data_IF_201051060388
#
_entry.id   IF_201051060388
#
_cell.length_a   1.000
_cell.length_b   1.000
_cell.length_c   1.000
_cell.angle_alpha   90.00
_cell.angle_beta   90.00
_cell.angle_gamma   90.00
#
_symmetry.space_group_name_H-M   'P 1'
#
loop_
_entity.id
_entity.type
_entity.pdbx_description
1 polymer ?
#
# COMPACT_ATOMS: atom_id res chain seq x y z
N UNK A 1 16.41 -8.69 -0.42
CA UNK A 1 15.92 -9.27 0.49
C UNK A 1 14.29 -9.38 0.67
N UNK A 2 13.85 -10.73 0.78
CA UNK A 2 12.23 -10.82 0.58
C UNK A 2 11.45 -10.18 1.95
N UNK A 3 10.96 -9.01 2.19
CA UNK A 3 10.16 -8.20 3.24
C UNK A 3 8.79 -9.12 2.54
N UNK A 4 8.51 -10.25 3.62
CA UNK A 4 6.51 -10.87 4.22
C UNK A 4 6.03 -9.65 4.24
N UNK A 5 5.23 -9.13 3.82
CA UNK A 5 3.66 -7.92 4.20
C UNK A 5 2.93 -9.07 5.54
N UNK A 6 2.82 -8.82 6.52
CA UNK A 6 1.41 -9.50 7.20
C UNK A 6 0.44 -8.32 7.20
N UNK A 7 -0.71 -8.59 7.20
CA UNK A 7 -1.80 -8.29 7.21
C UNK A 7 -2.47 -8.66 8.54
N UNK A 8 -3.30 -7.77 9.52
CA UNK A 8 -2.88 -6.42 9.30
C UNK A 8 -1.99 -5.41 9.98
N UNK A 9 -1.19 -4.93 9.04
CA UNK A 9 0.00 -3.84 10.00
C UNK A 9 -0.29 -3.02 10.91
N UNK A 10 0.74 -2.85 11.75
CA UNK A 10 -0.05 -1.52 12.90
C UNK A 10 -0.04 -0.35 12.15
N UNK A 11 0.36 0.17 11.06
CA UNK A 11 0.46 1.63 10.74
C UNK A 11 0.06 1.75 9.12
N UNK A 12 -0.01 2.39 8.81
CA UNK A 12 -0.19 2.39 7.21
C UNK A 12 0.89 2.69 7.01
N UNK A 13 1.60 3.89 7.08
CA UNK A 13 2.77 4.07 7.58
C UNK A 13 4.29 3.00 6.73
N UNK A 14 4.05 1.88 7.78
CA UNK A 14 4.63 0.73 7.79
C UNK A 14 4.60 -0.05 6.27
N UNK A 15 3.12 0.11 5.84
CA UNK A 15 2.76 -0.87 4.62
C UNK A 15 3.38 0.32 3.53
N UNK A 16 3.00 1.54 3.15
CA UNK A 16 3.97 2.65 2.59
C UNK A 16 5.37 2.95 2.26
N UNK A 17 6.04 2.98 3.43
CA UNK A 17 7.50 2.10 3.57
C UNK A 17 7.89 0.87 2.62
N UNK A 18 7.09 0.08 2.86
CA UNK A 18 7.72 -1.63 1.77
C UNK A 18 6.85 -1.47 1.09
N UNK A 19 6.39 -0.73 0.51
CA UNK A 19 5.61 -0.55 -1.22
C UNK A 19 6.82 0.45 -1.41
N UNK A 20 7.20 1.62 -0.80
CA UNK A 20 8.10 2.22 -1.59
C UNK A 20 9.92 1.77 -2.02
N UNK A 21 10.18 0.69 -1.49
CA UNK A 21 11.24 -0.04 -1.46
C UNK A 21 10.46 -0.99 -2.82
N UNK A 22 10.00 -1.72 -2.53
CA UNK A 22 9.61 -2.58 -3.90
C UNK A 22 9.53 -1.97 -5.39
N UNK A 23 8.76 -0.66 -5.18
CA UNK A 23 8.52 -0.02 -5.99
C UNK A 23 9.99 0.72 -7.06
N UNK A 24 10.63 1.03 -6.10
CA UNK A 24 12.03 1.78 -6.19
C UNK A 24 13.22 0.59 -6.93
N UNK A 25 12.89 -0.75 -6.41
CA UNK A 25 13.69 -2.11 -7.10
C UNK A 25 12.88 -2.65 -8.54
N UNK A 26 11.68 -2.31 -8.04
CA UNK A 26 10.83 -2.73 -9.51
C UNK A 26 11.17 -2.03 -10.68
N UNK A 27 11.38 -0.33 -10.12
CA UNK A 27 11.82 0.68 -11.47
C UNK A 27 13.23 0.61 -11.64
N UNK A 28 14.25 0.28 -11.08
CA UNK A 28 15.59 0.26 -11.35
C UNK A 28 15.88 -1.20 -11.87
N UNK A 29 14.99 -2.54 -11.81
CA UNK A 29 14.44 -3.81 -13.04
C UNK A 29 14.01 -3.19 -14.40
N UNK A 30 13.16 -2.43 -14.33
CA UNK A 30 12.72 -1.98 -15.86
C UNK A 30 13.75 -1.22 -16.08
N UNK A 31 14.65 -0.42 -15.66
CA UNK A 31 15.39 0.40 -16.05
C UNK A 31 16.83 0.27 -17.10
N UNK A 32 17.02 -1.25 -15.86
CA UNK A 32 18.21 -2.07 -16.38
C UNK A 32 17.89 -2.82 -17.75
N UNK A 33 16.72 -3.02 -18.10
CA UNK A 33 15.89 -3.99 -19.05
C UNK A 33 15.38 -3.35 -20.48
N UNK A 34 14.82 -2.21 -19.96
CA UNK A 34 14.14 -1.70 -21.05
C UNK A 34 14.63 -1.05 -21.98
N UNK A 35 14.72 -1.09 -23.38
CA UNK A 35 15.71 -0.23 -24.08
C UNK A 35 14.69 0.77 -25.16
N UNK A 36 14.74 1.75 -25.88
CA UNK A 36 14.35 2.47 -26.88
C UNK A 36 12.56 2.89 -26.09
N UNK A 37 12.28 3.12 -24.85
CA UNK A 37 11.02 3.45 -24.66
C UNK A 37 11.23 5.44 -24.33
N UNK A 38 11.49 5.85 -25.65
CA UNK A 38 11.60 7.22 -25.68
C UNK A 38 10.41 7.88 -25.57
N UNK A 39 9.10 7.20 -25.11
CA UNK A 39 7.92 8.37 -25.21
C UNK A 39 7.39 7.79 -24.02
N UNK A 40 7.63 6.88 -23.11
CA UNK A 40 7.68 6.61 -21.52
C UNK A 40 6.74 6.01 -21.29
N UNK A 41 6.40 5.17 -22.56
CA UNK A 41 4.81 4.97 -22.54
C UNK A 41 4.94 3.80 -21.59
N UNK A 42 6.27 2.75 -21.73
CA UNK A 42 5.69 1.42 -20.86
C UNK A 42 6.55 1.66 -19.55
N UNK A 43 7.25 2.83 -18.93
CA UNK A 43 7.64 3.33 -17.83
C UNK A 43 6.13 3.55 -16.92
N UNK A 44 5.39 4.37 -17.88
CA UNK A 44 4.24 5.17 -17.01
C UNK A 44 2.89 3.97 -17.21
N UNK A 45 3.20 3.08 -17.55
CA UNK A 45 1.93 1.71 -17.39
C UNK A 45 2.89 1.39 -16.27
N UNK A 46 3.58 0.91 -16.43
CA UNK A 46 4.55 0.45 -14.71
C UNK A 46 4.25 0.75 -13.38
N UNK A 47 3.88 2.19 -13.12
CA UNK A 47 4.05 2.91 -12.51
C UNK A 47 2.46 2.86 -12.17
N UNK A 48 1.47 2.95 -12.97
CA UNK A 48 0.24 2.54 -13.09
C UNK A 48 0.06 1.56 -12.31
N UNK A 49 0.67 0.49 -12.60
CA UNK A 49 0.61 -0.88 -12.32
C UNK A 49 0.53 -0.61 -10.63
N UNK A 50 1.99 -0.15 -10.51
CA UNK A 50 2.44 -0.32 -9.19
C UNK A 50 1.69 0.23 -8.21
N UNK A 51 1.02 1.75 -8.81
CA UNK A 51 -0.07 2.26 -8.08
C UNK A 51 -1.61 1.47 -7.98
N UNK A 52 -1.90 0.88 -8.71
CA UNK A 52 -2.48 0.09 -8.78
C UNK A 52 -3.05 -1.43 -7.31
N UNK A 53 -1.72 -1.55 -7.50
CA UNK A 53 -1.02 -2.82 -6.80
C UNK A 53 -0.59 -1.81 -5.40
N UNK A 54 -0.80 -0.93 -5.06
CA UNK A 54 -0.53 -0.47 -4.16
C UNK A 54 -2.08 -0.45 -3.25
N UNK A 55 -2.61 0.18 -3.99
CA UNK A 55 -4.21 0.46 -3.47
C UNK A 55 -4.68 -0.62 -3.10
N UNK A 56 -4.68 -1.95 -3.76
CA UNK A 56 -4.96 -3.32 -3.30
C UNK A 56 -4.69 -3.52 -2.39
N UNK A 57 -3.28 -3.46 -1.99
CA UNK A 57 -2.51 -3.98 -0.61
C UNK A 57 -3.26 -2.48 0.62
N UNK A 58 -3.24 -2.08 0.28
CA UNK A 58 -4.17 -1.10 1.45
C UNK A 58 -5.67 -1.26 1.42
N UNK A 59 -6.46 -1.75 0.59
CA UNK A 59 -7.75 -2.00 0.99
C UNK A 59 -7.88 -3.32 1.49
N UNK A 60 -6.80 -4.28 1.11
CA UNK A 60 -6.69 -6.04 1.65
C UNK A 60 -6.60 -5.67 3.48
N UNK A 61 -5.26 -4.47 3.39
CA UNK A 61 -5.17 -4.47 4.69
C UNK A 61 -5.94 -3.89 5.37
N UNK A 62 -7.00 -2.76 5.22
CA UNK A 62 -8.58 -2.26 5.82
C UNK A 62 -8.91 -3.34 6.71
N UNK A 63 -9.82 -4.25 4.99
CA UNK A 63 -10.49 -5.29 5.20
C UNK A 63 -9.70 -6.24 6.41
N UNK A 64 -8.84 -6.67 6.47
CA UNK A 64 -8.03 -7.29 7.62
C UNK A 64 -8.40 -7.10 8.59
N UNK A 65 -7.58 -5.81 8.83
CA UNK A 65 -7.89 -4.89 9.88
C UNK A 65 -9.11 -4.98 10.80
N UNK A 66 -10.08 -5.07 9.81
CA UNK A 66 -11.56 -4.26 9.69
C UNK A 66 -12.06 -5.95 10.57
N UNK A 67 -12.12 -7.01 9.97
CA UNK A 67 -12.10 -8.56 9.79
C UNK A 67 -11.87 -8.35 11.58
N UNK A 68 -10.29 -8.34 11.74
CA UNK A 68 -9.94 -9.23 12.94
C UNK A 68 -10.57 -8.41 14.36
N UNK A 69 -10.44 -6.50 14.11
CA UNK A 69 -10.91 -6.13 15.27
C UNK A 69 -12.88 -6.41 15.02
N UNK A 70 -13.75 -6.91 14.27
CA UNK A 70 -14.74 -7.02 14.56
C UNK A 70 -14.73 -8.32 15.44
N UNK A 71 -14.03 -9.55 14.90
CA UNK A 71 -13.90 -10.52 15.24
C UNK A 71 -13.25 -10.94 17.17
N UNK A 72 -12.49 -9.70 17.04
CA UNK A 72 -12.12 -9.58 18.79
C UNK A 72 -13.00 -8.75 19.74
N UNK A 73 -13.93 -7.76 18.70
CA UNK A 73 -14.92 -7.05 19.56
C UNK A 73 -16.36 -8.00 19.86
N UNK A 74 -16.67 -9.09 19.12
CA UNK A 74 -17.71 -9.91 19.05
C UNK A 74 -17.14 -10.73 20.48
N UNK A 75 -16.01 -11.49 19.93
CA UNK A 75 -15.95 -12.16 21.75
C UNK A 75 -15.89 -11.70 22.63
N UNK A 76 -15.26 -10.59 22.95
CA UNK A 76 -15.16 -9.61 23.83
C UNK A 76 -16.27 -9.65 24.73
N UNK A 77 -17.29 -8.76 24.05
CA UNK A 77 -18.72 -8.57 24.17
C UNK A 77 -19.97 -9.52 24.51
N UNK A 78 -19.45 -10.91 23.65
CA UNK A 78 -20.32 -11.82 24.17
C UNK A 78 -21.40 -11.89 24.92
N UNK A 79 -20.87 -11.60 26.15
CA UNK A 79 -21.20 -12.11 27.93
C UNK A 79 -22.07 -10.85 28.02
N UNK A 80 -21.74 -9.61 27.17
CA UNK A 80 -22.66 -8.64 27.97
C UNK A 80 -23.91 -8.61 26.83
N UNK A 81 -23.91 -9.27 25.69
CA UNK A 81 -24.65 -9.26 24.23
C UNK A 81 -25.76 -10.31 24.87
N UNK A 82 -25.49 -11.58 25.56
CA UNK A 82 -25.92 -12.49 25.78
C UNK A 82 -27.20 -11.64 27.04
N UNK A 83 -26.31 -10.90 28.12
CA UNK A 83 -27.05 -10.10 29.47
C UNK A 83 -28.53 -9.22 29.08
N UNK A 84 -27.97 -8.43 28.01
CA UNK A 84 -28.88 -7.32 27.15
C UNK A 84 -30.15 -8.42 27.00
N UNK A 85 -29.62 -9.54 25.93
CA UNK A 85 -30.91 -9.95 25.26
C UNK A 85 -31.65 -10.64 26.62
N UNK A 86 -31.13 -11.15 27.72
CA UNK A 86 -31.75 -11.53 28.94
C UNK A 86 -32.63 -10.56 29.74
N UNK A 87 -32.31 -9.06 29.61
CA UNK A 87 -32.91 -8.22 30.36
C UNK A 87 -32.50 -8.13 31.40
N UNK A 88 -30.90 -8.92 31.53
CA UNK A 88 -30.29 -8.69 32.87
C UNK A 88 -29.96 -7.12 33.68
N UNK A 89 -30.11 -6.20 33.04
CA UNK A 89 -29.69 -4.47 33.05
C UNK A 89 -31.36 -4.22 33.13
N UNK A 90 -32.28 -5.04 33.32
CA UNK A 90 -33.79 -4.05 33.24
C UNK A 90 -34.33 -4.45 35.04
N UNK A 91 -33.32 -3.59 35.64
CA UNK A 91 -34.16 -3.59 37.09
C UNK A 91 -32.89 -2.36 37.61
N UNK A 92 -33.89 -2.02 38.97
CA UNK A 92 -32.66 -0.41 39.03
C UNK A 92 -31.40 -1.00 39.72
N UNK A 93 -30.38 0.59 39.20
CA UNK A 93 -29.08 0.39 39.12
C UNK A 93 -28.66 -0.08 38.08
N UNK A 94 -29.45 -1.07 37.13
CA UNK A 94 -28.74 -1.68 35.71
C UNK A 94 -27.70 -0.86 34.77
N UNK A 95 -28.23 0.36 34.76
CA UNK A 95 -27.35 1.53 33.82
C UNK A 95 -25.82 1.38 34.70
N UNK A 96 -25.57 1.64 35.49
CA UNK A 96 -24.24 1.15 36.22
C UNK A 96 -23.57 0.05 35.97
N UNK A 97 -24.28 -0.80 35.74
CA UNK A 97 -23.91 -2.66 35.33
C UNK A 97 -23.20 -2.39 34.30
N UNK A 98 -24.47 -2.04 33.61
CA UNK A 98 -23.75 -2.10 32.35
C UNK A 98 -23.13 -1.26 31.71
N UNK A 99 -22.54 0.05 32.16
CA UNK A 99 -21.70 0.78 31.98
C UNK A 99 -20.28 0.03 31.81
N UNK A 100 -20.22 -0.68 33.47
CA UNK A 100 -19.09 -1.14 33.88
C UNK A 100 -18.72 -2.38 32.89
N UNK A 101 -19.74 -3.02 32.31
CA UNK A 101 -18.88 -3.91 31.48
C UNK A 101 -18.86 -3.38 30.22
N UNK A 102 -19.62 -2.20 30.00
CA UNK A 102 -19.33 -1.37 28.31
C UNK A 102 -17.57 -1.36 28.88
N UNK A 103 -17.08 -0.56 29.61
CA UNK A 103 -15.85 -0.31 30.05
C UNK A 103 -15.10 -1.00 30.15
N UNK A 104 -15.40 -2.36 30.78
CA UNK A 104 -14.24 -3.51 30.88
C UNK A 104 -14.17 -3.97 29.20
N UNK A 105 -15.10 -4.05 28.11
CA UNK A 105 -14.68 -4.23 27.14
C UNK A 105 -13.63 -3.34 26.30
N UNK A 106 -13.97 -2.29 26.16
CA UNK A 106 -13.09 -1.49 25.54
C UNK A 106 -11.78 -1.50 26.21
N UNK A 107 -11.46 -1.63 27.62
CA UNK A 107 -10.11 -1.73 28.62
C UNK A 107 -9.67 -2.78 27.66
N UNK A 108 -10.11 -4.05 27.40
CA UNK A 108 -10.21 -5.28 26.95
C UNK A 108 -9.39 -4.94 25.18
N UNK A 109 -10.28 -4.25 24.82
CA UNK A 109 -9.89 -4.39 23.34
C UNK A 109 -9.01 -3.70 22.93
N UNK A 110 -8.90 -2.54 24.43
CA UNK A 110 -7.17 -1.69 23.70
C UNK A 110 -6.01 -2.57 24.36
N UNK A 111 -6.07 -3.70 25.09
CA UNK A 111 -5.08 -4.39 25.27
C UNK A 111 -4.85 -5.43 23.93
N UNK A 112 -5.80 -5.72 23.24
CA UNK A 112 -5.71 -6.47 21.84
C UNK A 112 -4.58 -6.13 20.84
N UNK A 113 -3.40 -6.91 20.86
CA UNK A 113 -2.18 -6.48 19.67
C UNK A 113 -2.52 -6.31 18.57
N UNK A 114 -1.55 -6.08 17.90
CA UNK A 114 -1.94 -5.98 15.71
C UNK A 114 -3.20 -6.43 15.45
N UNK A 115 -4.26 -5.21 15.94
CA UNK A 115 -5.23 -4.63 15.65
C UNK A 115 -5.72 -3.80 14.19
N UNK A 116 -4.51 -3.37 14.10
CA UNK A 116 -3.99 -2.55 12.63
C UNK A 116 -5.25 -0.92 12.58
N UNK A 117 -4.62 -0.56 11.18
CA UNK A 117 -5.59 0.37 10.72
C UNK A 117 -7.10 0.80 11.20
N UNK A 118 -7.50 -0.15 11.16
CA UNK A 118 -9.16 0.28 11.57
C UNK A 118 -9.74 0.03 12.22
N UNK A 119 -8.76 -0.52 13.88
CA UNK A 119 -9.28 -0.52 15.16
C UNK A 119 -9.67 0.56 15.65
N UNK A 120 -9.75 1.91 15.69
CA UNK A 120 -10.76 2.74 16.04
C UNK A 120 -11.70 3.09 15.53
N UNK A 121 -11.84 2.69 13.88
CA UNK A 121 -13.18 2.85 13.10
C UNK A 121 -14.05 1.87 13.41
N UNK A 122 -13.56 0.48 13.88
CA UNK A 122 -14.47 -0.58 14.38
C UNK A 122 -15.03 -0.34 15.71
N UNK A 123 -14.01 -0.08 16.58
CA UNK A 123 -14.40 0.15 18.06
C UNK A 123 -15.59 1.22 18.26
N UNK A 124 -15.22 2.77 17.22
CA UNK A 124 -16.22 3.16 17.09
C UNK A 124 -17.58 2.84 16.62
N UNK A 125 -17.90 2.37 15.75
CA UNK A 125 -19.22 1.59 15.40
C UNK A 125 -19.71 0.60 16.43
N UNK A 126 -18.89 -0.06 17.10
CA UNK A 126 -19.67 -1.12 18.02
C UNK A 126 -20.00 -0.04 19.26
N UNK A 127 -19.23 1.01 19.41
CA UNK A 127 -19.74 1.76 20.44
C UNK A 127 -20.83 2.44 20.28
N UNK A 128 -21.36 3.04 19.45
CA UNK A 128 -22.50 3.48 18.60
C UNK A 128 -23.52 2.84 18.59
N UNK A 129 -23.51 1.18 18.02
CA UNK A 129 -24.44 0.12 18.34
C UNK A 129 -24.83 -0.59 19.50
N UNK A 130 -24.00 -0.25 20.51
CA UNK A 130 -24.31 -0.32 21.92
C UNK A 130 -25.12 1.49 22.70
N UNK A 131 -24.60 1.98 21.98
CA UNK A 131 -25.24 3.60 22.80
C UNK A 131 -26.77 3.52 22.77
N UNK A 132 -27.56 2.88 21.39
CA UNK A 132 -28.73 2.72 21.27
C UNK A 132 -29.46 1.79 22.87
N UNK A 133 -28.90 0.50 22.95
CA UNK A 133 -29.08 -0.14 23.76
C UNK A 133 -28.88 0.47 25.57
N UNK A 134 -27.89 1.17 25.63
CA UNK A 134 -27.49 1.88 26.96
C UNK A 134 -28.40 2.90 27.27
N UNK A 135 -28.79 4.01 26.04
CA UNK A 135 -30.02 4.63 26.44
C UNK A 135 -31.36 3.82 27.00
N UNK A 136 -32.06 2.99 26.22
CA UNK A 136 -32.86 2.29 26.56
C UNK A 136 -32.82 1.64 28.07
N UNK A 137 -31.90 1.16 28.43
CA UNK A 137 -31.49 0.72 29.76
C UNK A 137 -31.68 1.98 30.71
N UNK A 138 -30.86 3.44 30.26
CA UNK A 138 -30.76 4.51 30.70
C UNK A 138 -32.32 4.85 31.30
N UNK A 139 -32.93 4.96 30.31
CA UNK A 139 -34.51 5.29 30.52
C UNK A 139 -35.22 4.25 31.45
N UNK A 140 -35.18 3.17 31.34
CA UNK A 140 -36.11 2.12 31.84
C UNK A 140 -35.39 2.23 33.64
N UNK A 141 -34.01 2.76 33.75
CA UNK A 141 -33.31 2.53 35.49
C UNK A 141 -34.14 3.65 36.28
N UNK A 142 -34.97 2.98 37.10
CA UNK A 142 -35.54 3.35 38.48
C UNK A 142 -34.92 4.14 39.61
N UNK A 143 -33.32 3.52 39.00
CA UNK A 143 -32.56 3.60 40.72
C UNK A 143 -31.67 5.62 40.49
N UNK A 144 -32.20 6.18 39.17
CA UNK A 144 -31.94 7.13 38.70
C UNK A 144 -33.02 8.54 38.40
N UNK A 145 -32.20 9.62 39.38
CA UNK A 145 -33.46 10.91 38.57
C UNK A 145 -33.58 10.93 37.55
N UNK A 146 -34.74 11.44 36.77
CA UNK A 146 -34.46 12.26 35.56
C UNK A 146 -33.35 13.52 35.15
N UNK A 147 -32.56 13.96 36.09
CA UNK A 147 -31.32 15.08 35.90
C UNK A 147 -30.51 14.17 35.66
N UNK A 148 -30.29 13.21 36.70
CA UNK A 148 -29.15 12.37 36.51
C UNK A 148 -29.02 11.54 35.03
N UNK A 149 -30.19 10.99 34.58
CA UNK A 149 -30.19 10.66 33.31
C UNK A 149 -29.88 11.45 31.89
N UNK A 150 -30.30 12.60 32.78
CA UNK A 150 -30.16 13.91 31.59
C UNK A 150 -28.77 13.59 30.90
N UNK A 151 -28.21 14.26 32.37
CA UNK A 151 -26.50 14.23 32.30
C UNK A 151 -25.75 13.47 31.81
N UNK A 152 -26.24 12.23 31.89
CA UNK A 152 -25.37 10.72 31.11
C UNK A 152 -25.62 10.64 30.37
N UNK A 153 -27.01 11.25 29.33
CA UNK A 153 -27.03 11.54 27.78
C UNK A 153 -26.52 12.35 27.47
N UNK A 154 -25.95 13.43 27.96
CA UNK A 154 -25.42 14.38 27.91
C UNK A 154 -23.94 13.98 27.67
N UNK A 155 -23.45 13.47 28.82
CA UNK A 155 -22.27 12.78 28.92
C UNK A 155 -21.62 11.92 27.46
N UNK A 156 -22.23 10.87 27.25
CA UNK A 156 -22.57 10.07 26.44
C UNK A 156 -22.55 10.99 24.81
N UNK A 157 -23.22 11.75 24.63
CA UNK A 157 -23.19 12.25 23.66
C UNK A 157 -21.72 13.34 23.10
N UNK A 158 -21.05 14.06 24.44
CA UNK A 158 -20.34 14.21 23.78
C UNK A 158 -18.80 13.78 23.91
N UNK A 159 -19.00 12.27 24.50
CA UNK A 159 -17.46 11.01 24.15
C UNK A 159 -18.02 10.92 22.56
N UNK A 160 -18.76 10.35 22.27
CA UNK A 160 -18.80 10.01 20.75
C UNK A 160 -19.02 11.37 20.06
N UNK A 161 -19.29 12.54 20.18
CA UNK A 161 -18.73 13.62 19.74
C UNK A 161 -17.63 13.35 19.60
N UNK A 162 -16.48 14.16 20.69
CA UNK A 162 -15.27 13.71 20.68
C UNK A 162 -14.55 12.53 20.54
N UNK A 163 -15.01 11.04 20.32
CA UNK A 163 -14.36 9.96 19.81
C UNK A 163 -14.66 10.11 18.04
N UNK A 164 -15.66 10.66 17.40
CA UNK A 164 -15.79 11.03 15.78
C UNK A 164 -14.86 12.07 15.40
N UNK A 165 -14.44 13.00 16.41
CA UNK A 165 -13.31 14.08 15.64
C UNK A 165 -12.22 13.35 15.59
N UNK A 166 -11.54 12.46 17.28
CA UNK A 166 -10.26 11.57 16.87
C UNK A 166 -9.94 11.03 15.29
N UNK A 167 -10.87 10.55 15.46
CA UNK A 167 -11.16 9.39 14.14
C UNK A 167 -11.02 10.28 12.57
N UNK A 168 -12.13 11.90 12.53
CA UNK A 168 -11.55 12.42 11.29
C UNK A 168 -10.12 13.10 11.45
N UNK A 169 -9.32 12.92 12.43
CA UNK A 169 -7.94 13.61 12.43
C UNK A 169 -7.12 12.35 12.23
N UNK A 170 -7.61 11.05 12.50
CA UNK A 170 -6.63 10.16 11.80
C UNK A 170 -7.09 10.00 10.26
N UNK A 171 -8.00 9.45 9.92
CA UNK A 171 -8.49 9.85 8.27
C UNK A 171 -7.88 10.95 7.59
N UNK A 172 -7.80 12.04 8.11
CA UNK A 172 -6.79 13.24 7.34
C UNK A 172 -5.63 12.73 7.44
N UNK A 173 -4.85 12.31 8.67
CA UNK A 173 -3.47 11.75 8.78
C UNK A 173 -2.79 11.30 7.98
N UNK A 174 -3.74 9.98 7.61
CA UNK A 174 -4.26 8.44 6.91
C UNK A 174 -3.91 9.19 4.92
N UNK A 175 -4.94 10.26 4.82
CA UNK A 175 -5.01 10.64 3.43
C UNK A 175 -3.29 11.41 2.88
N UNK A 176 -3.32 12.22 4.42
CA UNK A 176 -1.77 13.38 4.03
C UNK A 176 -0.60 12.06 3.60
N UNK A 177 -0.90 10.82 4.25
CA UNK A 177 0.29 9.97 4.29
C UNK A 177 0.34 8.91 2.87
N UNK A 178 -0.97 9.28 2.62
CA UNK A 178 -0.87 8.34 1.41
C UNK A 178 -0.40 9.50 0.14
N UNK A 179 -1.02 10.94 0.10
CA UNK A 179 -0.51 12.07 -0.73
C UNK A 179 0.82 12.23 -0.74
N UNK A 180 1.49 12.55 0.42
CA UNK A 180 2.88 11.98 0.86
C UNK A 180 4.08 11.08 0.30
N UNK A 181 3.84 9.65 -0.18
CA UNK A 181 4.05 8.91 -0.22
C UNK A 181 3.69 8.27 -1.64
N UNK A 182 2.72 9.06 -2.07
CA UNK A 182 2.66 8.91 -3.82
C UNK A 182 3.17 10.13 -4.38
N UNK A 183 3.47 11.30 -3.71
CA UNK A 183 4.41 12.44 -4.20
C UNK A 183 5.88 11.86 -4.14
N UNK A 184 6.70 11.24 -3.15
CA UNK A 184 7.88 10.83 -2.78
C UNK A 184 7.97 10.11 -4.29
N UNK A 185 7.34 8.94 -4.37
CA UNK A 185 7.16 8.09 -5.33
C UNK A 185 7.33 8.53 -7.00
N UNK A 186 6.55 9.55 -7.20
CA UNK A 186 6.69 10.14 -8.24
C UNK A 186 8.06 11.29 -8.54
N UNK A 187 8.70 11.79 -7.18
CA UNK A 187 10.30 12.18 -7.16
C UNK A 187 11.38 11.25 -7.88
N UNK A 188 10.79 10.20 -6.96
CA UNK A 188 12.36 8.92 -7.02
C UNK A 188 11.73 8.65 -8.45
N UNK A 189 10.79 8.15 -9.11
CA UNK A 189 10.86 7.75 -10.27
C UNK A 189 11.10 9.08 -11.48
N UNK A 190 11.10 10.60 -11.19
CA UNK A 190 11.84 11.32 -12.18
C UNK A 190 12.92 10.86 -12.07
N UNK A 191 13.92 10.65 -10.78
CA UNK A 191 14.71 10.79 -10.30
C UNK A 191 15.82 9.94 -11.43
N UNK A 192 15.16 8.29 -11.05
CA UNK A 192 15.63 7.55 -11.73
C UNK A 192 15.87 7.60 -13.61
N UNK A 193 14.81 8.15 -13.59
CA UNK A 193 14.37 8.68 -15.33
C UNK A 193 15.64 9.38 -15.70
N UNK A 194 15.94 10.32 -15.43
CA UNK A 194 17.11 11.69 -15.21
C UNK A 194 18.27 10.85 -15.57
N UNK A 195 18.89 10.13 -14.52
CA UNK A 195 19.69 9.32 -14.06
C UNK A 195 20.38 8.10 -15.59
N UNK A 196 19.19 7.45 -15.97
CA UNK A 196 19.09 6.69 -17.16
C UNK A 196 19.56 7.58 -18.27
N UNK A 197 18.52 8.38 -18.67
CA UNK A 197 18.83 8.86 -19.78
C UNK A 197 20.37 9.97 -20.20
N UNK A 198 20.91 10.24 -19.06
CA UNK A 198 22.44 10.28 -19.17
C UNK A 198 23.26 9.70 -19.06
N UNK A 199 22.83 8.14 -18.34
CA UNK A 199 23.94 6.96 -18.81
C UNK A 199 23.60 6.55 -20.13
N UNK A 200 22.68 6.70 -20.35
CA UNK A 200 22.35 6.01 -22.23
C UNK A 200 22.97 7.33 -23.14
N UNK A 201 22.82 8.36 -23.20
CA UNK A 201 23.74 9.40 -23.76
C UNK A 201 25.27 9.18 -23.50
N UNK A 202 25.96 8.64 -22.16
CA UNK A 202 27.19 8.77 -21.86
C UNK A 202 27.70 7.55 -23.13
N UNK A 203 26.70 6.12 -23.06
CA UNK A 203 27.01 5.28 -23.31
C UNK A 203 26.90 5.59 -25.12
N UNK A 204 25.99 6.29 -25.72
CA UNK A 204 26.05 6.01 -27.17
C UNK A 204 27.13 7.20 -27.82
N UNK A 205 27.51 7.67 -26.86
CA UNK A 205 28.76 8.75 -27.43
C UNK A 205 30.08 7.94 -27.20
N UNK A 206 30.13 6.95 -26.11
CA UNK A 206 31.27 6.35 -26.57
C UNK A 206 31.11 4.98 -27.71
N UNK A 207 29.83 4.53 -27.95
CA UNK A 207 29.91 3.85 -28.83
C UNK A 207 30.01 4.51 -30.33
N UNK A 208 30.10 5.87 -30.51
CA UNK A 208 30.01 6.82 -31.63
C UNK A 208 31.31 6.78 -31.38
N UNK A 209 32.40 6.67 -30.72
CA UNK A 209 33.84 7.40 -30.43
C UNK A 209 34.24 5.80 -31.19
N UNK A 210 34.12 5.07 -30.48
CA UNK A 210 34.50 3.27 -30.62
C UNK A 210 34.48 3.12 -32.44
N UNK A 211 33.51 3.34 -32.75
CA UNK A 211 33.24 3.35 -34.46
C UNK A 211 33.70 4.53 -35.03
N UNK A 212 34.16 5.65 -34.37
CA UNK A 212 34.38 6.45 -35.42
C UNK A 212 36.25 6.13 -35.58
N UNK A 213 36.94 5.89 -34.18
CA UNK A 213 38.17 4.91 -34.17
C UNK A 213 38.43 3.82 -34.91
N UNK A 214 37.39 3.00 -35.33
CA UNK A 214 37.87 2.14 -36.05
C UNK A 214 37.09 2.24 -37.32
N UNK A 215 36.44 3.40 -37.66
CA UNK A 215 36.29 3.48 -39.23
C UNK A 215 37.59 4.36 -40.02
N UNK A 216 38.78 5.23 -38.46
CA UNK A 216 39.45 5.90 -38.57
C UNK A 216 41.07 4.56 -38.95
N UNK A 217 41.03 3.98 -38.30
CA UNK A 217 41.86 2.96 -38.34
C UNK A 217 41.98 1.57 -39.72
N UNK A 218 40.70 1.74 -39.87
CA UNK A 218 40.45 0.92 -41.16
C UNK A 218 40.40 2.06 -42.70
N UNK A 219 40.39 2.84 -42.25
CA UNK A 219 40.99 4.15 -43.43
C UNK A 219 42.55 4.65 -43.44
N UNK A 220 43.25 4.25 -42.39
CA UNK A 220 44.72 4.41 -42.56
C UNK A 220 45.12 3.42 -43.17
N UNK A 221 44.82 1.99 -42.24
CA UNK A 221 44.81 0.78 -43.06
C UNK A 221 44.66 0.75 -44.67
N UNK A 222 43.51 1.41 -45.17
CA UNK A 222 43.39 1.09 -46.57
C UNK A 222 44.20 2.20 -47.26
N UNK A 223 44.76 3.09 -46.86
CA UNK A 223 45.88 4.23 -47.10
C UNK A 223 46.82 3.57 -47.42
N UNK A 224 47.88 3.17 -46.11
CA UNK A 224 48.44 1.66 -45.98
C UNK A 224 48.75 0.89 -47.48
N UNK A 225 47.44 0.08 -47.82
CA UNK A 225 47.44 -1.04 -48.34
C UNK A 225 47.62 -0.39 -50.28
N UNK A 226 47.07 1.11 -49.85
CA UNK A 226 46.78 1.78 -51.43
C UNK A 226 48.27 2.10 -51.83
N UNK A 227 49.40 2.24 -50.86
CA UNK A 227 50.45 2.17 -51.64
C UNK A 227 51.26 0.39 -51.38
N UNK A 228 50.80 -0.55 -51.38
CA UNK A 228 50.79 -1.98 -52.10
C UNK A 228 49.61 -2.52 -52.81
N UNK A 229 49.37 -2.11 -53.90
CA UNK A 229 48.46 -1.89 -54.55
C UNK A 229 47.53 -3.56 -54.49
N UNK A 230 46.80 -3.42 -54.57
CA UNK A 230 45.13 -3.77 -55.01
C UNK A 230 44.09 -3.94 -54.05
N UNK A 231 42.72 -3.60 -55.09
CA UNK A 231 41.47 -3.32 -54.58
C UNK A 231 41.18 -4.27 -54.14
N UNK A 232 39.72 -4.62 -53.43
CA UNK A 232 38.57 -5.85 -53.57
C UNK A 232 37.45 -4.77 -53.39
N UNK A 233 36.48 -5.41 -54.20
CA UNK A 233 35.63 -5.05 -54.35
C UNK A 233 33.83 -4.56 -52.97
N UNK A 234 33.32 -4.13 -53.19
CA UNK A 234 31.76 -3.71 -52.16
C UNK A 234 31.05 -5.12 -51.70
N UNK A 235 30.81 -5.03 -50.59
CA UNK A 235 29.60 -5.70 -49.69
C UNK A 235 28.51 -4.75 -49.20
N UNK A 236 27.21 -5.18 -49.31
CA UNK A 236 26.41 -4.50 -49.09
C UNK A 236 25.29 -5.11 -47.64
N UNK A 237 25.11 -3.73 -46.70
CA UNK A 237 24.86 -4.50 -45.26
C UNK A 237 23.29 -4.88 -45.54
N UNK A 238 23.00 -5.91 -44.46
CA UNK A 238 21.64 -6.36 -44.00
C UNK A 238 21.31 -6.04 -42.77
N UNK A 239 19.72 -5.67 -42.88
CA UNK A 239 19.37 -4.79 -41.67
C UNK A 239 18.43 -5.82 -40.80
N UNK A 240 18.41 -6.00 -39.86
CA UNK A 240 17.70 -6.76 -38.92
C UNK A 240 17.52 -6.15 -37.82
N UNK A 241 16.53 -6.02 -36.98
CA UNK A 241 15.16 -6.71 -36.41
C UNK A 241 14.11 -5.63 -35.54
N UNK A 242 13.15 -6.01 -36.29
CA UNK A 242 11.81 -5.23 -35.11
C UNK A 242 11.31 -6.50 -34.09
N UNK A 243 11.87 -7.40 -33.68
CA UNK A 243 11.07 -8.46 -32.80
C UNK A 243 11.36 -8.51 -30.95
N UNK A 244 12.57 -7.67 -30.54
CA UNK A 244 12.91 -7.31 -29.36
C UNK A 244 11.84 -7.14 -28.10
N UNK A 245 11.24 -5.81 -28.49
CA UNK A 245 10.43 -5.37 -27.51
C UNK A 245 9.55 -5.71 -26.83
N UNK A 246 8.91 -6.88 -27.88
CA UNK A 246 7.68 -7.15 -27.02
C UNK A 246 7.82 -8.40 -26.33
N UNK A 247 9.12 -9.11 -26.30
CA UNK A 247 9.44 -9.89 -25.58
C UNK A 247 9.55 -9.92 -24.22
N UNK A 248 10.36 -8.90 -23.78
CA UNK A 248 10.82 -8.37 -22.91
C UNK A 248 10.05 -7.81 -21.98
N UNK A 249 8.79 -6.92 -22.23
CA UNK A 249 7.96 -6.70 -21.89
C UNK A 249 6.94 -7.73 -21.15
N UNK A 250 6.44 -9.14 -22.08
CA UNK A 250 6.27 -10.05 -21.48
C UNK A 250 6.82 -11.04 -20.50
N UNK A 251 8.19 -10.83 -20.85
CA UNK A 251 8.89 -11.78 -19.30
C UNK A 251 8.62 -10.75 -18.22
N UNK A 252 8.73 -9.26 -18.03
CA UNK A 252 8.71 -8.53 -17.03
C UNK A 252 7.20 -8.83 -16.15
N UNK A 253 6.48 -8.91 -17.26
CA UNK A 253 5.36 -9.24 -16.82
C UNK A 253 4.84 -10.32 -16.12
N UNK A 254 5.50 -11.27 -16.35
CA UNK A 254 5.35 -12.88 -16.14
C UNK A 254 6.08 -12.93 -15.12
N UNK A 255 7.36 -12.33 -14.52
CA UNK A 255 8.29 -12.54 -13.34
C UNK A 255 7.58 -11.61 -12.37
N UNK A 256 6.72 -10.28 -12.54
CA UNK A 256 5.97 -10.06 -11.60
C UNK A 256 4.48 -10.91 -11.00
N UNK A 257 4.34 -11.03 -12.81
CA UNK A 257 2.89 -12.19 -12.43
C UNK A 257 3.62 -13.83 -11.24
N UNK A 258 4.77 -14.00 -11.91
CA UNK A 258 5.20 -15.46 -10.66
C UNK A 258 5.26 -14.90 -9.76
N UNK A 259 6.00 -13.85 -9.35
CA UNK A 259 6.15 -13.25 -8.17
C UNK A 259 5.09 -12.87 -6.98
N UNK A 260 3.97 -12.45 -7.83
CA UNK A 260 2.46 -12.45 -7.66
C UNK A 260 1.94 -13.67 -7.47
N UNK A 261 1.84 -15.00 -8.04
CA UNK A 261 0.88 -15.90 -8.29
C UNK A 261 1.66 -17.11 -7.47
N UNK A 262 2.97 -17.14 -6.92
CA UNK A 262 3.47 -18.13 -5.90
C UNK A 262 3.30 -17.70 -4.75
N UNK A 263 1.70 -17.44 -4.04
CA UNK A 263 1.58 -16.99 -3.01
C UNK A 263 -0.21 -17.66 -2.74
N UNK A 264 -0.67 -18.59 -3.60
CA UNK A 264 -1.85 -19.76 -3.14
C UNK A 264 -1.62 -20.69 -3.24
N UNK A 265 -0.81 -21.95 -3.43
CA UNK A 265 -0.28 -23.14 -3.26
C UNK A 265 1.25 -23.35 -2.89
N UNK A 266 1.69 -24.18 -1.52
CA UNK A 266 2.14 -25.26 -1.43
C UNK A 266 2.30 -25.20 -0.12
N UNK A 267 1.85 -25.60 1.00
CA UNK A 267 2.24 -27.07 1.87
C UNK A 267 1.37 -28.11 1.72
N UNK A 268 2.44 -29.01 1.03
CA UNK A 268 2.62 -30.71 0.97
C UNK A 268 3.64 -30.94 0.17
#
# INVERSE_FOLDING_TARGET
>A
MVLKLHFPTETLQDLLNLHTDCEKEAISIFMTHSFKDDTHKFQKELVQILESKKNDFIRQNEEESTKYCQTKLEDLSQTLMEAISQGTFSVPGGYKLYRKEREKIMNNYHQVPRRGIKADEVLQRFLQSLAMTGESILQTDQALTDKEKALEAEQVKREAAEKKKELLEQQQMEMQQNMEAQQRSYEENINQLKKKMEEDRIQILREQEMILDHKLKVYGDWDQWSCLGSKPSTMAGRGWADGQGRQICLHVVNMVESKGKSWLYFHC
#
